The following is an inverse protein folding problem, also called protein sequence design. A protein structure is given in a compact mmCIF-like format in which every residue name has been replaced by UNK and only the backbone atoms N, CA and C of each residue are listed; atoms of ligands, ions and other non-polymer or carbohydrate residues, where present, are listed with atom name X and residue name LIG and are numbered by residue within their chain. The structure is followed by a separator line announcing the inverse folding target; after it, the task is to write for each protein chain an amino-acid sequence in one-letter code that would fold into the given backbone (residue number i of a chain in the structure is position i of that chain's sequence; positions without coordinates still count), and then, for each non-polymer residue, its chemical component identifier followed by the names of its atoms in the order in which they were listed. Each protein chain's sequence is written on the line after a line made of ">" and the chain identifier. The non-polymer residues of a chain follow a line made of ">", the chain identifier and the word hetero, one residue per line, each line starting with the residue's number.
data_IF_860682347903
#
_entry.id   IF_860682347903
#
_cell.length_a   1.000
_cell.length_b   1.000
_cell.length_c   1.000
_cell.angle_alpha   90.00
_cell.angle_beta   90.00
_cell.angle_gamma   90.00
#
_symmetry.space_group_name_H-M   'P 1'
#
loop_
_entity.id
_entity.type
_entity.pdbx_description
1 polymer ?
#
# COMPACT_ATOMS: atom_id res chain seq x y z
N UNK A 1 -6.48 44.34 21.45
CA UNK A 1 -6.68 43.25 21.13
C UNK A 1 -5.36 42.65 20.53
N UNK A 2 -4.43 42.22 20.90
CA UNK A 2 -2.96 41.61 20.45
C UNK A 2 -3.34 40.23 19.83
N UNK A 3 -3.36 40.38 18.53
CA UNK A 3 -2.88 39.16 17.51
C UNK A 3 -1.83 38.40 17.76
N UNK A 4 -1.39 37.48 18.35
CA UNK A 4 -0.26 36.61 18.77
C UNK A 4 -0.08 35.89 17.05
N UNK A 5 0.96 36.51 16.10
CA UNK A 5 0.80 35.65 15.15
C UNK A 5 2.04 34.29 15.69
N UNK A 6 1.51 33.39 15.67
CA UNK A 6 2.29 32.30 16.09
C UNK A 6 3.01 31.44 14.82
N UNK A 7 4.25 31.29 14.42
CA UNK A 7 4.75 31.24 13.39
C UNK A 7 4.18 29.62 13.22
N UNK A 8 3.40 29.50 12.48
CA UNK A 8 3.51 27.75 11.83
C UNK A 8 4.72 26.99 11.68
N UNK A 9 5.21 26.32 12.32
CA UNK A 9 6.17 25.59 11.85
C UNK A 9 5.51 24.44 11.23
N UNK A 10 5.99 24.61 9.53
CA UNK A 10 5.27 23.27 9.32
C UNK A 10 5.88 21.81 10.06
N UNK A 11 4.75 21.02 10.25
CA UNK A 11 4.40 19.66 10.94
C UNK A 11 5.68 18.89 9.78
N UNK A 12 6.69 17.71 10.12
CA UNK A 12 7.35 17.46 9.12
C UNK A 12 6.54 16.03 9.09
N UNK A 13 6.91 15.99 7.72
CA UNK A 13 6.04 14.43 7.11
C UNK A 13 6.73 13.20 7.55
N UNK A 14 6.35 12.63 8.20
CA UNK A 14 5.96 11.22 8.46
C UNK A 14 7.02 10.32 7.00
N UNK A 15 7.98 9.88 7.02
CA UNK A 15 8.38 9.47 6.05
C UNK A 15 9.93 8.61 6.09
N UNK A 16 9.38 7.09 6.01
CA UNK A 16 9.76 5.53 5.96
C UNK A 16 10.61 5.70 4.79
N UNK A 17 11.77 5.29 4.86
CA UNK A 17 12.36 4.86 3.25
C UNK A 17 12.14 3.08 2.79
N UNK A 18 11.72 3.70 1.98
CA UNK A 18 11.35 2.14 0.89
C UNK A 18 12.16 1.04 1.16
N UNK A 19 13.38 0.97 1.04
CA UNK A 19 14.39 0.26 1.41
C UNK A 19 13.89 -0.10 3.24
N UNK A 20 13.69 0.50 4.34
CA UNK A 20 13.08 0.31 5.44
C UNK A 20 12.05 -0.60 5.15
N UNK A 21 10.67 0.21 4.51
CA UNK A 21 9.75 -0.57 4.65
C UNK A 21 9.66 -2.13 3.76
N UNK A 22 10.66 -2.32 3.00
CA UNK A 22 10.87 -3.75 2.00
C UNK A 22 11.61 -4.80 3.46
N UNK A 23 12.44 -4.11 4.38
CA UNK A 23 12.79 -4.52 5.40
C UNK A 23 11.99 -5.35 6.73
N UNK A 24 11.08 -4.07 6.68
CA UNK A 24 9.67 -4.34 7.61
C UNK A 24 9.01 -5.77 7.28
N UNK A 25 8.31 -5.39 6.18
CA UNK A 25 7.44 -6.08 5.09
C UNK A 25 8.06 -7.48 4.89
N UNK A 26 9.54 -7.91 4.67
CA UNK A 26 9.90 -9.19 4.86
C UNK A 26 9.84 -10.01 6.04
N UNK A 27 9.75 -9.49 7.04
CA UNK A 27 9.68 -9.94 8.33
C UNK A 27 7.96 -10.90 8.80
N UNK A 28 7.32 -10.64 8.22
CA UNK A 28 5.80 -10.66 8.01
C UNK A 28 5.74 -11.92 7.32
N UNK A 29 5.99 -13.40 7.30
CA UNK A 29 6.23 -14.66 6.50
C UNK A 29 4.39 -14.59 6.11
N UNK A 30 3.45 -14.37 6.71
CA UNK A 30 2.20 -14.77 5.71
C UNK A 30 1.72 -13.53 5.57
N UNK A 31 2.34 -12.42 4.97
CA UNK A 31 1.93 -12.10 3.99
C UNK A 31 3.16 -12.09 2.46
N UNK A 32 2.50 -12.69 1.60
CA UNK A 32 2.81 -12.99 0.60
C UNK A 32 3.51 -11.65 -0.82
N UNK A 33 2.16 -10.60 -0.55
CA UNK A 33 2.67 -9.51 -1.54
C UNK A 33 2.75 -8.24 -0.80
N UNK A 34 2.84 -7.38 -0.73
CA UNK A 34 2.66 -6.04 -0.23
C UNK A 34 2.86 -5.09 -1.53
N UNK A 35 1.52 -4.13 -1.46
CA UNK A 35 2.09 -2.68 -2.49
C UNK A 35 1.88 -1.36 -0.99
N UNK A 36 2.85 -0.42 -1.45
CA UNK A 36 2.50 0.88 -0.93
C UNK A 36 1.70 1.32 -2.20
N UNK A 37 0.53 2.46 -2.09
CA UNK A 37 -0.51 2.86 -3.24
C UNK A 37 -0.81 4.47 -2.17
N UNK A 38 -1.66 5.08 -2.86
CA UNK A 38 -2.14 6.13 -2.55
C UNK A 38 -1.13 7.31 -2.72
N UNK A 39 -1.28 8.54 -1.33
CA UNK A 39 -0.66 9.43 -1.81
C UNK A 39 1.28 9.08 -1.60
N UNK A 40 1.11 8.10 -1.04
CA UNK A 40 2.95 8.14 -0.04
C UNK A 40 3.36 7.51 -1.61
N UNK A 41 3.13 6.89 -2.97
CA UNK A 41 3.99 6.79 -4.13
C UNK A 41 4.25 7.97 -4.89
N UNK A 42 4.77 9.01 -4.63
CA UNK A 42 5.31 10.51 -4.78
C UNK A 42 5.35 11.12 -3.82
N UNK A 43 5.24 12.56 -4.49
CA UNK A 43 5.62 13.58 -3.87
C UNK A 43 4.88 14.09 -3.00
N UNK A 44 3.69 13.46 -3.36
CA UNK A 44 2.33 14.18 -2.90
C UNK A 44 1.65 14.25 -1.28
N UNK A 45 2.81 13.49 -0.79
CA UNK A 45 1.76 13.31 0.34
C UNK A 45 2.62 14.56 1.87
N UNK A 46 1.71 14.75 2.48
CA UNK A 46 1.32 15.79 3.53
C UNK A 46 1.60 15.69 4.77
N UNK A 47 2.17 16.12 5.59
CA UNK A 47 2.39 15.91 7.21
C UNK A 47 0.89 14.81 7.81
N UNK A 48 -0.52 14.84 7.27
CA UNK A 48 -1.28 14.22 7.80
C UNK A 48 -1.51 12.93 7.12
N UNK A 49 -0.63 12.74 5.75
CA UNK A 49 -0.67 11.50 5.17
C UNK A 49 -0.44 10.22 5.53
N UNK A 50 -1.92 9.41 5.67
CA UNK A 50 -1.35 7.57 5.61
C UNK A 50 -0.55 7.04 4.85
N UNK A 51 -0.27 5.85 5.50
CA UNK A 51 0.47 4.96 4.14
C UNK A 51 -0.49 3.85 3.89
N UNK A 52 -1.14 3.78 2.90
CA UNK A 52 -2.02 3.15 2.07
C UNK A 52 -1.13 1.77 2.10
N UNK A 53 -1.62 0.49 2.89
CA UNK A 53 -0.84 -1.00 2.10
C UNK A 53 -2.17 -1.50 1.12
N UNK A 54 -1.73 -2.47 0.08
CA UNK A 54 -2.31 -3.37 -0.14
C UNK A 54 -1.42 -4.57 -0.60
N UNK A 55 -1.98 -5.83 0.87
CA UNK A 55 -1.53 -7.21 1.00
C UNK A 55 -2.17 -7.90 0.50
N UNK A 56 -1.46 -9.42 0.20
CA UNK A 56 -2.33 -10.60 -0.03
C UNK A 56 -1.56 -11.45 1.32
N UNK A 57 -2.40 -11.87 2.32
CA UNK A 57 -2.26 -12.18 3.46
C UNK A 57 -3.05 -13.79 3.38
N UNK A 58 -2.54 -14.35 4.09
CA UNK A 58 -2.82 -16.09 3.95
C UNK A 58 -3.41 -16.43 5.49
N UNK A 59 -3.11 -15.57 6.56
CA UNK A 59 -3.95 -15.90 7.75
C UNK A 59 -5.65 -15.56 7.82
N UNK A 60 -5.85 -15.71 8.92
CA UNK A 60 -7.17 -15.72 9.34
C UNK A 60 -7.78 -14.45 9.23
N UNK A 61 -8.77 -13.91 8.92
CA UNK A 61 -9.50 -12.69 9.11
C UNK A 61 -9.92 -12.04 10.24
N UNK A 62 -9.66 -12.96 11.47
CA UNK A 62 -9.87 -12.14 12.94
C UNK A 62 -8.30 -11.66 13.39
N UNK A 63 -7.74 -12.50 12.47
CA UNK A 63 -5.86 -11.85 12.73
C UNK A 63 -5.30 -10.71 11.82
N UNK A 64 -6.36 -9.97 11.33
CA UNK A 64 -5.96 -9.15 10.77
C UNK A 64 -5.94 -8.09 10.59
N UNK A 65 -6.70 -7.54 12.56
CA UNK A 65 -6.76 -6.52 12.88
C UNK A 65 -5.34 -6.61 14.00
N UNK A 66 -4.70 -7.94 14.18
CA UNK A 66 -3.59 -8.02 14.92
C UNK A 66 -2.65 -7.07 14.35
N UNK A 67 -2.71 -7.78 12.79
CA UNK A 67 -1.57 -7.67 11.77
C UNK A 67 -1.40 -6.27 11.60
N UNK A 68 -2.20 -5.23 11.36
CA UNK A 68 -1.75 -3.98 11.49
C UNK A 68 -1.40 -3.19 12.59
N UNK A 69 -1.70 -3.74 13.97
CA UNK A 69 -0.96 -3.72 15.07
C UNK A 69 0.29 -3.30 14.70
N UNK A 70 0.90 -5.07 14.49
CA UNK A 70 2.21 -5.40 14.59
C UNK A 70 2.82 -4.27 13.24
N UNK A 71 2.10 -4.53 12.28
CA UNK A 71 2.63 -3.59 11.08
C UNK A 71 3.36 -2.26 11.85
N UNK A 72 2.16 -1.55 12.37
CA UNK A 72 1.85 -0.04 13.19
C UNK A 72 3.28 0.02 13.87
N UNK A 73 3.52 -1.02 14.79
CA UNK A 73 4.92 -1.02 15.86
C UNK A 73 5.82 -1.44 15.16
N UNK A 74 5.90 -1.68 13.86
CA UNK A 74 7.05 -2.35 13.61
C UNK A 74 7.61 -1.18 12.30
N UNK A 75 6.70 -0.27 11.82
CA UNK A 75 7.24 0.86 11.51
C UNK A 75 7.24 2.42 12.29
N UNK A 76 7.37 2.22 13.85
CA UNK A 76 7.44 2.99 14.89
C UNK A 76 6.22 4.32 14.04
N UNK A 77 5.07 3.68 13.74
CA UNK A 77 3.57 5.24 13.72
C UNK A 77 2.44 4.65 14.07
N UNK A 78 1.68 5.79 14.69
CA UNK A 78 0.21 5.93 15.42
C UNK A 78 -0.34 4.19 13.48
N UNK A 79 -1.28 4.24 14.87
CA UNK A 79 -2.15 2.70 14.18
C UNK A 79 -3.15 3.73 12.91
N UNK A 80 -3.06 4.44 13.31
CA UNK A 80 -4.39 5.62 13.11
C UNK A 80 -3.65 6.41 11.24
N UNK A 81 -2.59 6.20 11.12
CA UNK A 81 -1.59 6.45 10.43
C UNK A 81 -1.42 5.51 9.03
N UNK A 82 -1.79 4.20 9.00
CA UNK A 82 -1.98 3.13 8.47
C UNK A 82 -3.30 2.92 7.70
N UNK A 83 -3.48 2.79 6.31
CA UNK A 83 -4.48 1.63 5.69
C UNK A 83 -4.14 0.59 5.72
N UNK A 84 -4.80 -0.82 6.02
CA UNK A 84 -4.17 -1.92 5.78
C UNK A 84 -5.22 -2.63 4.69
N UNK A 85 -5.21 -2.91 3.43
CA UNK A 85 -6.29 -3.34 2.61
C UNK A 85 -6.22 -4.94 2.21
N UNK A 86 -6.47 -5.96 2.30
CA UNK A 86 -6.76 -6.96 2.08
C UNK A 86 -6.87 -7.22 0.71
N UNK A 87 -5.91 -6.76 0.08
CA UNK A 87 -5.73 -6.63 -1.82
C UNK A 87 -6.93 -8.18 -2.06
N UNK A 88 -7.39 -9.18 -2.06
CA UNK A 88 -7.92 -9.99 -2.64
C UNK A 88 -9.31 -9.53 -2.53
N UNK A 89 -9.90 -9.55 -1.17
CA UNK A 89 -11.14 -8.64 -0.51
C UNK A 89 -11.40 -7.20 -1.21
N UNK A 90 -10.62 -6.73 -1.63
CA UNK A 90 -10.06 -4.94 -2.28
C UNK A 90 -11.43 -5.19 -3.42
N UNK A 91 -11.95 -3.96 -3.08
CA UNK A 91 -13.19 -3.72 -4.28
C UNK A 91 -12.43 -3.38 -5.58
N UNK A 92 -12.65 -3.42 -6.76
CA UNK A 92 -12.07 -2.94 -8.03
C UNK A 92 -11.65 -1.30 -8.06
N UNK A 93 -12.25 -0.53 -7.25
CA UNK A 93 -11.54 0.97 -7.06
C UNK A 93 -9.96 0.79 -6.61
N UNK A 94 -9.91 0.26 -5.52
CA UNK A 94 -8.82 0.13 -5.12
C UNK A 94 -7.65 -0.76 -6.18
N UNK A 95 -8.26 -2.23 -6.65
CA UNK A 95 -7.74 -2.24 -7.29
C UNK A 95 -6.99 -1.74 -9.03
N UNK A 96 -7.78 -0.82 -8.89
CA UNK A 96 -7.48 0.47 -9.98
C UNK A 96 -6.78 1.10 -10.17
N UNK A 97 -6.80 1.78 -8.55
CA UNK A 97 -5.73 2.78 -8.43
C UNK A 97 -4.11 1.87 -8.05
N UNK A 98 -4.30 0.95 -7.48
CA UNK A 98 -2.91 0.05 -7.26
C UNK A 98 -2.39 -0.29 -8.47
N UNK A 99 -3.12 -0.59 -9.66
CA UNK A 99 -3.13 -0.75 -10.94
C UNK A 99 -2.47 0.81 -11.78
N UNK A 100 -2.57 1.64 -11.18
CA UNK A 100 -2.44 2.97 -11.96
C UNK A 100 -0.83 3.58 -11.19
N UNK A 101 -0.88 3.35 -9.76
CA UNK A 101 0.04 3.86 -9.19
C UNK A 101 0.11 3.37 -7.82
N UNK A 102 1.66 2.48 -7.60
CA UNK A 102 1.81 1.62 -6.88
C UNK A 102 3.45 1.70 -6.76
N UNK A 103 4.28 1.42 -5.44
CA UNK A 103 5.54 0.64 -5.14
C UNK A 103 4.95 -0.83 -4.56
N UNK A 104 5.93 -1.87 -5.45
CA UNK A 104 6.17 -2.85 -4.84
C UNK A 104 7.27 -3.40 -3.51
N UNK A 105 6.47 -3.45 -2.37
CA UNK A 105 7.30 -3.69 -1.30
C UNK A 105 7.88 -5.44 -0.68
N UNK A 106 7.10 -6.23 -0.93
CA UNK A 106 7.08 -7.27 -1.19
C UNK A 106 6.69 -8.08 -2.40
N UNK A 107 7.20 -9.55 -2.53
CA UNK A 107 6.40 -10.41 -3.31
C UNK A 107 7.20 -10.02 -5.11
N UNK A 108 6.38 -10.01 -5.67
CA UNK A 108 7.20 -10.22 -7.72
C UNK A 108 5.99 -9.58 -8.02
N UNK A 109 6.97 -8.89 -9.23
CA UNK A 109 6.33 -8.03 -10.53
C UNK A 109 4.97 -8.74 -10.90
N UNK A 110 5.39 -10.38 -11.64
CA UNK A 110 4.42 -11.26 -11.94
C UNK A 110 3.38 -12.05 -10.78
N UNK A 111 3.60 -11.92 -9.81
CA UNK A 111 2.26 -12.07 -8.82
C UNK A 111 1.14 -11.23 -8.86
N UNK A 112 1.83 -10.03 -8.91
CA UNK A 112 0.96 -8.53 -8.65
C UNK A 112 0.16 -8.10 -10.42
N UNK A 113 1.08 -8.68 -11.88
CA UNK A 113 0.40 -8.78 -12.52
C UNK A 113 -1.12 -9.31 -12.69
N UNK A 114 -0.69 -10.52 -12.33
CA UNK A 114 -1.89 -11.51 -12.57
C UNK A 114 -2.94 -11.36 -11.51
N UNK A 115 -2.64 -11.09 -10.90
CA UNK A 115 -3.83 -10.48 -8.97
C UNK A 115 -4.94 -8.83 -9.97
N UNK A 116 -3.78 -8.32 -10.74
CA UNK A 116 -4.42 -7.35 -11.35
C UNK A 116 -5.37 -7.71 -12.52
N UNK A 117 -4.82 -9.03 -13.34
CA UNK A 117 -5.94 -9.77 -14.35
C UNK A 117 -5.16 -8.48 -15.36
N UNK A 118 -3.64 -8.16 -15.61
CA UNK A 118 -3.04 -7.44 -16.82
C UNK A 118 -2.52 -8.14 -17.26
N UNK A 119 -2.20 -9.81 -16.92
CA UNK A 119 -1.83 -10.92 -17.79
C UNK A 119 -2.08 -11.17 -19.14
N UNK A 120 -3.42 -10.90 -19.30
CA UNK A 120 -4.72 -11.00 -20.34
C UNK A 120 -4.45 -10.32 -21.29
N UNK A 121 -3.75 -9.74 -21.77
CA UNK A 121 -3.60 -8.84 -23.18
C UNK A 121 -2.43 -9.09 -23.92
N UNK A 122 -1.92 -10.60 -23.94
CA UNK A 122 -1.31 -10.74 -24.41
C UNK A 122 -1.29 -12.52 -25.51
N UNK A 123 -2.52 -12.19 -25.90
CA UNK A 123 -3.12 -13.27 -26.25
C UNK A 123 -4.80 -13.07 -26.55
N UNK A 124 -4.48 -12.54 -28.02
CA UNK A 124 -6.05 -12.70 -28.99
C UNK A 124 -6.26 -11.50 -29.80
N UNK A 125 -5.53 -11.48 -31.02
CA UNK A 125 -6.65 -11.54 -32.26
C UNK A 125 -6.25 -12.12 -33.60
N UNK A 126 -6.68 -13.31 -33.26
CA UNK A 126 -6.99 -14.38 -34.39
C UNK A 126 -8.39 -15.12 -34.06
N UNK A 127 -9.86 -14.22 -34.78
CA UNK A 127 -10.04 -14.74 -35.73
C UNK A 127 -11.40 -14.52 -36.08
N UNK A 128 -11.65 -13.18 -36.81
CA UNK A 128 -12.87 -13.17 -37.75
C UNK A 128 -12.48 -12.88 -39.37
N UNK A 129 -12.22 -14.44 -39.96
CA UNK A 129 -12.40 -14.66 -41.61
C UNK A 129 -13.20 -16.06 -41.81
N UNK A 130 -14.01 -15.70 -42.22
CA UNK A 130 -15.26 -16.69 -42.62
C UNK A 130 -16.39 -15.98 -43.39
#
# INVERSE_FOLDING_TARGET
>A
MIRYNIPMIPLPVKNIDIVALKEIFARFSHIDLAVLFGSRVGNDAHPFSDYDFAIVYRGDVSDFARLWVEIAHAMDIDIEDIDLVDFLRAGESIKREIAYRHILIKGSKNELARLLGTDKEASDPREEGS
#
